data_IF_223926940452
#
_entry.id   IF_223926940452
#
_cell.length_a   1.000
_cell.length_b   1.000
_cell.length_c   1.000
_cell.angle_alpha   90.00
_cell.angle_beta   90.00
_cell.angle_gamma   90.00
#
_symmetry.space_group_name_H-M   'P 1'
#
loop_
_entity.id
_entity.type
_entity.pdbx_description
1 polymer ?
#
# COMPACT_ATOMS: atom_id res chain seq x y z
N UNK A 1 18.46 -13.66 0.89
CA UNK A 1 17.41 -14.32 0.38
C UNK A 1 16.75 -13.03 -0.29
N UNK A 2 16.59 -13.20 -1.83
CA UNK A 2 15.91 -12.04 -2.48
C UNK A 2 14.28 -11.67 -2.31
N UNK A 3 14.44 -10.10 -1.52
CA UNK A 3 13.14 -9.59 -0.69
C UNK A 3 11.40 -10.10 -1.94
N UNK A 4 10.78 -10.92 -1.65
CA UNK A 4 9.67 -11.42 -2.36
C UNK A 4 8.53 -9.68 -2.40
N UNK A 5 7.73 -9.30 -3.14
CA UNK A 5 7.18 -8.34 -3.03
C UNK A 5 5.64 -9.01 -2.20
N UNK A 6 5.54 -7.98 -1.58
CA UNK A 6 3.56 -7.91 -0.86
C UNK A 6 2.96 -7.99 -2.09
N UNK A 7 1.88 -8.70 -2.07
CA UNK A 7 1.22 -8.85 -3.40
C UNK A 7 -0.35 -9.09 -2.46
N UNK A 8 -1.74 -8.50 -3.42
CA UNK A 8 -3.28 -8.80 -2.93
C UNK A 8 -3.22 -10.37 -2.83
N UNK A 9 -4.05 -10.84 -2.38
CA UNK A 9 -4.52 -12.66 -2.03
C UNK A 9 -5.12 -12.61 -3.08
N UNK A 10 -5.78 -11.50 -4.43
CA UNK A 10 -6.70 -11.64 -5.13
C UNK A 10 -5.51 -11.91 -6.67
N UNK A 11 -4.22 -11.30 -6.32
CA UNK A 11 -3.17 -11.77 -7.23
C UNK A 11 -2.63 -13.13 -7.84
N UNK A 12 -2.35 -13.74 -6.29
CA UNK A 12 -1.92 -15.33 -6.40
C UNK A 12 -2.44 -16.13 -7.67
N UNK A 13 -3.73 -15.80 -8.29
CA UNK A 13 -3.75 -16.99 -8.93
C UNK A 13 -3.18 -16.12 -11.05
N UNK A 14 -3.15 -14.85 -10.85
CA UNK A 14 -2.65 -13.99 -12.34
C UNK A 14 -1.10 -14.17 -12.30
N UNK A 15 -0.65 -13.79 -10.91
CA UNK A 15 0.98 -14.36 -10.87
C UNK A 15 1.29 -15.65 -11.25
N UNK A 16 0.55 -16.77 -10.86
CA UNK A 16 1.21 -18.19 -10.87
C UNK A 16 0.74 -18.56 -12.47
N UNK A 17 -0.15 -17.84 -13.26
CA UNK A 17 0.03 -18.07 -14.50
C UNK A 17 0.65 -17.73 -15.28
N UNK A 18 1.60 -16.80 -14.44
CA UNK A 18 2.50 -15.83 -15.37
C UNK A 18 3.93 -16.78 -14.77
N UNK A 19 4.51 -16.57 -13.85
CA UNK A 19 5.28 -17.76 -12.69
C UNK A 19 4.67 -18.79 -12.60
N UNK A 20 4.98 -19.79 -13.47
CA UNK A 20 4.42 -21.27 -12.35
C UNK A 20 5.14 -21.31 -11.43
N UNK A 21 6.21 -21.26 -10.85
CA UNK A 21 7.28 -21.51 -10.00
C UNK A 21 7.25 -20.73 -8.96
N UNK A 22 6.46 -19.82 -8.92
CA UNK A 22 6.41 -18.56 -7.79
C UNK A 22 6.14 -19.27 -6.70
N UNK A 23 6.63 -18.88 -5.26
CA UNK A 23 5.92 -19.18 -4.15
C UNK A 23 5.76 -18.35 -3.28
N UNK A 24 4.87 -18.41 -2.24
CA UNK A 24 3.61 -17.81 -1.75
C UNK A 24 3.71 -18.03 -0.50
N UNK A 25 3.54 -17.04 0.52
CA UNK A 25 3.75 -17.12 1.94
C UNK A 25 2.66 -15.77 2.27
N UNK A 26 1.46 -16.37 3.58
CA UNK A 26 0.47 -15.67 3.68
C UNK A 26 1.48 -14.82 5.22
N UNK A 27 1.24 -13.52 5.19
CA UNK A 27 1.69 -13.04 6.02
C UNK A 27 0.58 -12.48 7.23
N UNK A 28 1.45 -12.70 8.35
CA UNK A 28 0.17 -12.00 9.59
C UNK A 28 1.21 -11.73 10.44
N UNK A 29 -0.17 -11.11 11.51
CA UNK A 29 0.66 -10.15 12.52
C UNK A 29 1.83 -9.30 11.94
N UNK A 30 3.24 -9.56 12.92
CA UNK A 30 4.24 -8.36 13.14
C UNK A 30 4.98 -8.26 11.30
N UNK A 31 4.41 -9.92 10.92
CA UNK A 31 5.33 -9.68 9.60
C UNK A 31 4.78 -8.73 8.54
N UNK A 32 3.22 -9.28 8.59
CA UNK A 32 2.24 -8.21 7.56
C UNK A 32 2.34 -6.80 8.26
N UNK A 33 2.86 -6.51 9.39
CA UNK A 33 2.80 -4.83 9.67
C UNK A 33 4.08 -4.19 8.73
N UNK A 34 5.35 -5.37 9.07
CA UNK A 34 6.62 -4.66 8.60
C UNK A 34 6.10 -4.65 6.94
N UNK A 35 6.08 -5.89 6.22
CA UNK A 35 5.67 -6.18 4.89
C UNK A 35 4.75 -4.31 4.09
N UNK A 36 3.67 -4.19 4.97
CA UNK A 36 3.14 -2.65 4.35
C UNK A 36 3.75 -1.76 4.76
N UNK A 37 4.57 -1.98 5.97
CA UNK A 37 5.31 -0.94 6.19
C UNK A 37 6.65 -0.33 4.78
N UNK A 38 6.99 -1.50 4.47
CA UNK A 38 8.19 -1.74 3.84
C UNK A 38 7.50 -1.15 2.29
N UNK A 39 6.46 -1.74 2.05
CA UNK A 39 5.53 -1.37 0.83
C UNK A 39 5.16 -0.14 0.77
N UNK A 40 4.85 0.63 1.98
CA UNK A 40 4.50 2.06 1.57
C UNK A 40 5.42 2.77 1.66
N UNK A 41 6.75 2.58 1.60
CA UNK A 41 7.73 3.25 1.62
C UNK A 41 8.07 2.77 -0.07
N UNK A 42 8.08 1.18 -0.37
CA UNK A 42 8.04 1.40 -1.79
C UNK A 42 7.19 2.16 -2.71
N UNK A 43 5.99 2.42 -2.62
CA UNK A 43 5.45 2.77 -3.45
C UNK A 43 5.55 4.45 -3.40
N UNK A 44 5.79 5.31 -2.34
CA UNK A 44 6.32 6.32 -1.95
C UNK A 44 7.61 6.89 -3.06
N UNK A 45 8.33 6.26 -2.78
CA UNK A 45 9.66 6.33 -3.56
C UNK A 45 9.60 6.07 -5.22
N UNK A 46 8.54 5.29 -5.60
CA UNK A 46 7.78 5.24 -6.90
C UNK A 46 7.53 6.72 -7.44
N UNK A 47 6.67 6.86 -6.61
CA UNK A 47 5.40 8.45 -6.75
C UNK A 47 6.63 9.41 -6.70
N UNK A 48 7.70 9.27 -6.20
CA UNK A 48 8.83 10.34 -6.25
C UNK A 48 9.89 10.82 -7.51
N UNK A 49 9.78 9.13 -7.81
CA UNK A 49 10.84 9.39 -9.07
C UNK A 49 10.19 8.74 -10.11
N UNK A 50 8.46 8.66 -10.27
CA UNK A 50 7.84 8.54 -11.30
C UNK A 50 7.89 9.47 -12.97
N UNK A 51 8.08 9.11 -13.81
CA UNK A 51 8.84 10.10 -14.72
C UNK A 51 7.64 10.97 -15.03
N UNK A 52 6.05 10.79 -15.31
CA UNK A 52 5.44 11.36 -16.21
C UNK A 52 4.02 11.51 -14.63
N UNK A 53 3.10 12.26 -15.31
CA UNK A 53 1.82 12.44 -14.41
C UNK A 53 0.70 11.02 -14.31
N UNK A 54 0.86 10.35 -15.41
CA UNK A 54 -0.41 8.95 -15.58
C UNK A 54 0.82 7.85 -14.47
N UNK A 55 2.29 7.63 -14.28
CA UNK A 55 2.65 7.28 -13.73
C UNK A 55 2.98 7.68 -12.38
N UNK A 56 2.80 8.93 -11.58
CA UNK A 56 2.23 9.86 -10.94
C UNK A 56 1.25 9.21 -9.72
N UNK A 57 0.28 8.80 -10.73
CA UNK A 57 -1.65 8.85 -10.71
C UNK A 57 -1.39 7.31 -10.02
N UNK A 58 -0.59 6.22 -11.01
CA UNK A 58 -0.46 4.91 -10.89
C UNK A 58 0.07 4.60 -8.77
N UNK A 59 1.44 5.33 -8.51
CA UNK A 59 1.59 5.08 -7.66
C UNK A 59 0.65 5.72 -6.23
N UNK A 60 0.20 7.21 -6.62
CA UNK A 60 -0.89 7.54 -5.82
C UNK A 60 -2.06 6.62 -5.06
N UNK A 61 -2.30 5.73 -6.31
CA UNK A 61 -2.98 4.80 -6.54
C UNK A 61 -3.02 3.28 -4.99
N UNK A 62 -1.42 2.94 -5.80
CA UNK A 62 -0.94 1.76 -4.83
C UNK A 62 -0.59 2.51 -3.44
N UNK A 63 -0.03 4.03 -3.23
CA UNK A 63 -0.21 4.54 -1.55
C UNK A 63 -1.40 4.56 -0.71
N UNK A 64 -2.58 4.92 -2.06
CA UNK A 64 -3.91 4.92 -1.37
C UNK A 64 -4.54 3.29 -0.67
N UNK A 65 -3.90 2.68 -1.16
CA UNK A 65 -4.49 1.18 -0.92
C UNK A 65 -3.47 0.70 -0.26
N UNK A 66 -2.50 0.93 0.17
CA UNK A 66 -1.17 0.43 1.26
C UNK A 66 -1.64 1.12 2.47
N UNK A 67 -2.02 2.74 2.75
CA UNK A 67 -2.56 2.61 3.55
C UNK A 67 -4.15 2.35 3.90
N UNK A 68 -4.70 1.86 3.23
CA UNK A 68 -6.32 1.54 3.07
C UNK A 68 -6.27 -0.09 4.47
N UNK A 69 -5.06 -0.63 3.58
CA UNK A 69 -4.78 -2.07 4.33
C UNK A 69 -4.27 -1.89 5.70
N UNK A 70 -3.54 -0.90 5.91
CA UNK A 70 -2.96 -0.18 7.18
C UNK A 70 -3.69 -0.27 8.24
N UNK A 71 -4.72 1.20 7.82
CA UNK A 71 -5.80 1.59 8.88
C UNK A 71 -6.49 0.10 8.80
N UNK A 72 -6.93 -1.07 8.11
CA UNK A 72 -7.59 -2.41 8.24
C UNK A 72 -6.72 -3.30 9.67
N UNK A 73 -5.55 -3.20 8.93
CA UNK A 73 -4.75 -3.74 10.09
C UNK A 73 -4.74 -3.52 11.17
N UNK A 74 -4.47 -2.46 11.72
CA UNK A 74 -4.63 -1.17 12.67
C UNK A 74 -5.93 -1.19 13.65
N UNK A 75 -7.12 -2.22 13.04
CA UNK A 75 -7.89 -2.07 13.54
C UNK A 75 -9.06 -0.96 13.65
N UNK A 76 -8.95 0.23 12.84
CA UNK A 76 -9.30 1.33 12.75
C UNK A 76 -10.48 1.19 11.03
N UNK A 77 -11.80 1.73 11.00
CA UNK A 77 -12.47 2.08 10.10
C UNK A 77 -12.13 3.18 9.41
N UNK A 78 -12.53 3.13 7.60
CA UNK A 78 -11.55 4.17 7.36
C UNK A 78 -12.43 5.80 7.96
N UNK A 79 -13.46 6.19 7.82
CA UNK A 79 -14.52 6.73 8.53
C UNK A 79 -14.19 7.71 9.22
N UNK A 80 -13.20 6.76 10.44
CA UNK A 80 -12.48 7.46 11.93
C UNK A 80 -11.21 8.28 11.26
N UNK A 81 -10.53 7.28 10.31
CA UNK A 81 -9.36 8.23 10.28
C UNK A 81 -9.23 9.11 9.16
N UNK A 82 -10.65 9.91 8.15
CA UNK A 82 -10.81 10.36 7.81
C UNK A 82 -11.77 11.83 8.62
N UNK A 83 -12.49 10.90 9.57
CA UNK A 83 -13.22 12.64 10.35
C UNK A 83 -11.88 13.15 11.70
N UNK A 84 -10.81 12.00 11.61
CA UNK A 84 -9.38 12.94 12.18
C UNK A 84 -9.19 14.08 11.44
N UNK A 85 -8.59 13.85 9.68
CA UNK A 85 -8.20 14.42 9.51
C UNK A 85 -9.36 15.29 9.00
N UNK A 86 -10.57 15.88 9.01
CA UNK A 86 -10.80 16.71 8.97
C UNK A 86 -11.28 17.96 10.32
N UNK A 87 -10.91 17.29 11.77
CA UNK A 87 -11.14 17.46 12.99
C UNK A 87 -9.54 18.93 12.69
N UNK A 88 -8.41 18.30 11.92
CA UNK A 88 -7.31 19.05 11.42
C UNK A 88 -6.99 19.89 10.75
N UNK A 89 -8.66 20.16 9.41
CA UNK A 89 -8.80 21.33 8.54
C UNK A 89 -8.82 22.73 9.12
N UNK A 90 -8.53 22.65 10.30
CA UNK A 90 -7.64 24.10 10.88
C UNK A 90 -6.47 24.43 10.25
N UNK A 91 -5.77 23.77 9.79
CA UNK A 91 -4.48 23.43 8.87
C UNK A 91 -3.92 22.61 7.46
N UNK A 92 -5.76 23.18 6.49
CA UNK A 92 -5.24 23.34 4.69
C UNK A 92 -4.39 23.71 4.41
N UNK A 93 -3.18 22.72 3.97
CA UNK A 93 -2.06 23.66 3.12
C UNK A 93 -2.79 23.68 1.86
N UNK A 94 -3.11 25.45 1.54
CA UNK A 94 -3.19 25.73 0.38
C UNK A 94 -2.23 25.39 -0.77
N UNK A 95 -2.51 24.55 -1.59
CA UNK A 95 -2.02 24.19 -3.32
C UNK A 95 -2.85 25.17 -4.07
#
# INVERSE_FOLDING_TARGET
MMPGKLIRDLLQEPITKTFPDAEFTQLTGKELQAALTDKLQEEVLEYIEAPNRDNKLEELADIYEVLEALVTYEGFDKETVVSKKTRQESRTWRI
#
